data_IF_590809886750
#
_entry.id   IF_590809886750
#
_cell.length_a   1.000
_cell.length_b   1.000
_cell.length_c   1.000
_cell.angle_alpha   90.00
_cell.angle_beta   90.00
_cell.angle_gamma   90.00
#
_symmetry.space_group_name_H-M   'P 1'
#
loop_
_entity.id
_entity.type
_entity.pdbx_description
1 polymer ?
#
# COMPACT_ATOMS: atom_id res chain seq x y z
N UNK A 1 49.51 3.84 -39.01
CA UNK A 1 47.80 4.16 -39.30
C UNK A 1 47.12 3.21 -38.78
N UNK A 2 46.56 3.24 -37.44
CA UNK A 2 46.28 2.43 -36.94
C UNK A 2 45.04 3.37 -36.41
N UNK A 3 43.40 2.93 -37.20
CA UNK A 3 42.29 3.42 -36.68
C UNK A 3 41.31 2.99 -35.06
N UNK A 4 41.20 4.21 -34.31
CA UNK A 4 40.27 4.17 -33.07
C UNK A 4 39.09 3.20 -33.50
N UNK A 5 38.36 2.38 -33.03
CA UNK A 5 37.03 2.01 -33.02
C UNK A 5 36.41 2.43 -31.59
N UNK A 6 35.91 2.97 -31.49
CA UNK A 6 35.34 3.93 -30.01
C UNK A 6 33.99 2.92 -30.27
N UNK A 7 33.65 2.28 -29.26
CA UNK A 7 32.49 2.21 -28.45
C UNK A 7 31.00 3.45 -28.87
N UNK A 8 30.08 2.27 -29.49
CA UNK A 8 28.71 3.31 -29.89
C UNK A 8 27.72 2.50 -29.27
N UNK A 9 27.88 1.22 -28.43
CA UNK A 9 26.89 0.90 -27.51
C UNK A 9 25.89 1.79 -26.49
N UNK A 10 26.95 2.46 -25.61
CA UNK A 10 25.81 3.48 -24.90
C UNK A 10 25.31 4.43 -25.27
N UNK A 11 24.98 4.87 -26.78
CA UNK A 11 23.93 5.51 -27.29
C UNK A 11 22.38 5.01 -26.91
N UNK A 12 22.67 3.08 -27.54
CA UNK A 12 21.31 2.65 -27.46
C UNK A 12 20.30 2.67 -26.38
N UNK A 13 21.06 2.51 -25.22
CA UNK A 13 20.60 2.43 -23.55
C UNK A 13 20.03 3.73 -23.26
N UNK A 14 20.55 4.22 -23.29
CA UNK A 14 19.93 5.86 -22.60
C UNK A 14 18.62 6.26 -23.93
N UNK A 15 18.93 5.96 -24.85
CA UNK A 15 17.56 6.22 -25.87
C UNK A 15 16.68 5.34 -25.61
N UNK A 16 16.75 4.00 -24.99
CA UNK A 16 15.75 3.28 -24.54
C UNK A 16 15.30 3.42 -23.03
N UNK A 17 15.88 4.11 -22.69
CA UNK A 17 15.56 4.01 -21.17
C UNK A 17 14.66 5.69 -21.04
N UNK A 18 15.37 6.45 -22.03
CA UNK A 18 14.42 7.85 -22.52
C UNK A 18 12.55 7.55 -22.99
N UNK A 19 12.86 6.76 -24.09
CA UNK A 19 11.95 6.57 -24.68
C UNK A 19 10.57 5.74 -23.81
N UNK A 20 10.77 4.70 -22.84
CA UNK A 20 10.26 3.90 -22.01
C UNK A 20 9.64 5.53 -20.89
N UNK A 21 10.22 6.39 -20.46
CA UNK A 21 9.81 7.63 -19.49
C UNK A 21 8.82 8.16 -20.60
N UNK A 22 8.43 8.17 -21.88
CA UNK A 22 7.57 9.16 -22.39
C UNK A 22 6.18 8.35 -22.86
N UNK A 23 6.12 7.42 -22.39
CA UNK A 23 4.81 5.94 -22.47
C UNK A 23 4.55 5.58 -21.33
N UNK A 24 4.78 6.24 -19.73
CA UNK A 24 4.09 5.79 -18.63
C UNK A 24 4.85 4.28 -18.48
N UNK A 25 5.04 3.75 -17.23
CA UNK A 25 5.01 2.10 -17.29
C UNK A 25 4.13 1.12 -17.41
N UNK A 26 5.00 0.13 -18.07
CA UNK A 26 4.13 -1.20 -18.88
C UNK A 26 2.93 -1.38 -18.78
N UNK A 27 3.07 -1.15 -17.38
CA UNK A 27 1.76 -1.86 -16.43
C UNK A 27 0.61 -0.37 -16.41
N UNK A 28 0.41 0.69 -16.78
CA UNK A 28 -0.64 1.87 -16.74
C UNK A 28 -0.84 1.81 -18.19
N UNK A 29 -0.34 0.70 -19.34
CA UNK A 29 -0.66 0.50 -20.41
C UNK A 29 -1.46 -0.63 -20.63
N UNK A 30 -1.65 -1.49 -19.62
CA UNK A 30 -2.52 -2.94 -19.60
C UNK A 30 -3.28 -2.87 -18.43
N UNK A 31 -4.59 -2.48 -18.66
CA UNK A 31 -5.81 -2.29 -18.09
C UNK A 31 -6.15 -3.96 -17.63
N UNK A 32 -6.12 -4.62 -18.84
CA UNK A 32 -6.91 -5.80 -19.10
C UNK A 32 -6.23 -6.67 -17.82
N UNK A 33 -4.90 -6.67 -17.45
CA UNK A 33 -4.19 -7.35 -16.73
C UNK A 33 -4.53 -6.53 -15.19
N UNK A 34 -4.45 -5.15 -15.18
CA UNK A 34 -4.44 -4.81 -13.66
C UNK A 34 -5.14 -4.12 -13.22
N UNK A 35 -6.27 -4.22 -14.08
CA UNK A 35 -8.07 -3.57 -13.22
C UNK A 35 -8.64 -4.63 -13.69
N UNK A 36 -8.08 -6.15 -13.76
CA UNK A 36 -8.83 -7.54 -13.69
C UNK A 36 -9.52 -7.64 -12.58
N UNK A 37 -10.53 -7.73 -11.79
CA UNK A 37 -11.22 -7.89 -10.56
C UNK A 37 -10.46 -9.45 -9.92
N UNK A 38 -9.98 -10.34 -10.62
CA UNK A 38 -9.07 -11.28 -10.28
C UNK A 38 -7.96 -10.43 -9.64
N UNK A 39 -7.23 -9.82 -10.61
CA UNK A 39 -5.93 -8.99 -9.58
C UNK A 39 -6.42 -7.97 -8.78
N UNK A 40 -7.05 -7.31 -8.64
CA UNK A 40 -7.45 -6.67 -7.93
C UNK A 40 -8.01 -6.13 -6.69
N UNK A 41 -9.24 -7.48 -6.74
CA UNK A 41 -9.92 -7.54 -5.73
C UNK A 41 -10.82 -8.58 -5.50
N UNK A 42 -9.90 -10.14 -5.54
CA UNK A 42 -10.30 -11.19 -5.60
C UNK A 42 -10.88 -12.30 -4.75
N UNK A 43 -12.17 -12.88 -5.18
CA UNK A 43 -13.11 -12.74 -4.16
C UNK A 43 -12.70 -13.59 -2.74
N UNK A 44 -13.19 -12.92 -1.53
CA UNK A 44 -13.09 -13.92 -0.30
C UNK A 44 -13.35 -14.95 -0.45
N UNK A 45 -14.43 -15.47 -0.89
CA UNK A 45 -14.63 -17.00 -0.99
C UNK A 45 -14.13 -17.96 -1.84
N UNK A 46 -14.76 -19.27 -1.95
CA UNK A 46 -14.44 -20.34 -2.57
C UNK A 46 -14.34 -19.59 -4.08
N UNK A 47 -13.33 -19.82 -5.03
CA UNK A 47 -13.39 -19.60 -6.27
C UNK A 47 -13.07 -20.66 -7.01
N UNK A 48 -14.21 -20.53 -8.53
CA UNK A 48 -13.89 -22.20 -9.21
C UNK A 48 -12.76 -22.17 -9.59
N UNK A 49 -12.55 -23.61 -10.43
CA UNK A 49 -11.17 -23.79 -10.38
C UNK A 49 -10.86 -23.15 -11.93
N UNK A 50 -11.60 -22.87 -12.69
CA UNK A 50 -11.40 -22.05 -14.06
C UNK A 50 -11.26 -20.35 -13.65
N UNK A 51 -11.49 -20.02 -12.49
CA UNK A 51 -11.21 -19.06 -12.23
C UNK A 51 -10.14 -18.49 -10.84
N UNK A 52 -9.32 -19.46 -10.71
CA UNK A 52 -8.30 -19.91 -9.87
C UNK A 52 -7.06 -19.90 -10.80
N UNK A 53 -6.88 -20.49 -11.94
CA UNK A 53 -6.21 -20.86 -13.32
C UNK A 53 -6.16 -19.76 -14.27
N UNK A 54 -7.36 -18.81 -14.03
CA UNK A 54 -6.96 -17.47 -14.79
C UNK A 54 -6.65 -16.20 -14.49
N UNK A 55 -6.94 -16.26 -12.48
CA UNK A 55 -6.10 -15.83 -11.90
C UNK A 55 -5.05 -15.89 -11.75
N UNK A 56 -4.64 -17.15 -11.67
CA UNK A 56 -2.95 -17.96 -11.69
C UNK A 56 -2.23 -17.10 -12.92
N UNK A 57 -3.06 -16.84 -14.23
CA UNK A 57 -2.19 -16.57 -15.18
C UNK A 57 -2.10 -15.15 -15.49
N UNK A 58 -3.37 -14.59 -15.00
CA UNK A 58 -3.10 -12.81 -14.88
C UNK A 58 -2.21 -12.09 -13.79
N UNK A 59 -1.53 -13.00 -12.53
CA UNK A 59 -1.20 -12.37 -11.67
C UNK A 59 0.52 -12.42 -12.42
N UNK A 60 0.42 -14.01 -12.87
CA UNK A 60 1.88 -14.29 -13.44
C UNK A 60 2.20 -13.30 -14.33
N UNK A 61 1.24 -12.60 -15.37
CA UNK A 61 1.25 -11.68 -16.26
C UNK A 61 1.70 -10.50 -15.82
N UNK A 62 1.46 -10.22 -14.97
CA UNK A 62 1.80 -8.65 -13.95
C UNK A 62 2.53 -8.88 -12.96
N UNK A 63 2.87 -10.00 -12.92
CA UNK A 63 4.53 -10.12 -12.31
C UNK A 63 5.35 -9.68 -13.27
N UNK A 64 5.94 -10.67 -14.26
CA UNK A 64 6.60 -10.23 -15.24
C UNK A 64 6.39 -8.87 -16.33
N UNK A 65 5.85 -8.36 -15.65
CA UNK A 65 5.75 -6.56 -16.12
C UNK A 65 6.01 -5.86 -15.31
N UNK A 66 5.83 -6.21 -13.97
CA UNK A 66 6.33 -5.35 -12.79
C UNK A 66 8.11 -6.00 -12.94
N UNK A 67 8.21 -7.21 -12.79
CA UNK A 67 9.52 -7.28 -12.98
C UNK A 67 10.57 -6.60 -13.91
N UNK A 68 9.93 -6.34 -15.39
CA UNK A 68 10.75 -5.73 -16.52
C UNK A 68 10.89 -4.57 -15.98
N UNK A 69 10.21 -3.68 -15.23
CA UNK A 69 9.64 -2.37 -14.76
C UNK A 69 10.74 -2.27 -14.30
N UNK A 70 11.76 -0.72 -14.88
CA UNK A 70 12.55 -0.46 -13.90
C UNK A 70 13.03 0.66 -12.66
N UNK A 71 11.31 0.75 -12.81
CA UNK A 71 10.81 1.81 -11.30
C UNK A 71 10.13 0.94 -10.51
N UNK A 72 10.26 -0.41 -10.43
CA UNK A 72 9.90 -1.48 -9.62
C UNK A 72 10.37 -1.15 -8.19
N UNK A 73 11.48 -1.24 -7.76
CA UNK A 73 12.12 -1.00 -6.67
C UNK A 73 11.50 0.36 -5.82
N UNK A 74 11.52 1.35 -6.59
CA UNK A 74 10.62 2.65 -6.44
C UNK A 74 9.37 2.63 -6.03
N UNK A 75 8.81 2.13 -6.76
CA UNK A 75 7.11 1.93 -6.61
C UNK A 75 6.94 0.69 -5.56
N UNK A 76 7.68 -0.15 -5.47
CA UNK A 76 7.75 -1.16 -4.17
C UNK A 76 7.56 -0.33 -2.80
N UNK A 77 8.35 0.51 -2.61
CA UNK A 77 8.74 1.11 -1.68
C UNK A 77 7.89 2.20 -1.21
N UNK A 78 7.70 2.39 -2.35
CA UNK A 78 6.02 3.68 -1.91
C UNK A 78 4.56 3.23 -1.80
N UNK A 79 4.56 1.64 -2.29
CA UNK A 79 3.63 1.18 -1.69
C UNK A 79 3.26 0.57 -0.69
N UNK A 80 4.71 -0.24 0.06
CA UNK A 80 4.89 -0.13 1.32
C UNK A 80 4.86 1.03 2.45
N UNK A 81 5.49 1.77 2.21
CA UNK A 81 6.08 2.72 2.95
C UNK A 81 4.98 3.88 3.01
N UNK A 82 5.04 4.37 1.43
CA UNK A 82 4.17 5.77 1.66
C UNK A 82 2.36 5.71 1.36
N UNK A 83 2.34 5.01 0.64
CA UNK A 83 0.91 5.18 0.36
C UNK A 83 -0.12 3.64 0.13
N UNK A 84 -1.00 3.39 0.94
CA UNK A 84 -1.99 2.02 0.44
C UNK A 84 -2.72 1.98 -0.79
N UNK A 85 -2.03 1.36 -1.54
CA UNK A 85 -2.60 1.37 -3.07
C UNK A 85 -3.42 -0.27 -3.05
N UNK A 86 -4.55 0.01 -4.13
CA UNK A 86 -4.70 -1.21 -4.55
C UNK A 86 -4.32 -2.28 -5.44
N UNK A 87 -5.21 -3.35 -4.98
CA UNK A 87 -4.77 -4.12 -5.94
C UNK A 87 -3.05 -5.13 -6.16
N UNK A 88 -2.81 -5.30 -7.44
CA UNK A 88 -1.18 -5.66 -7.66
C UNK A 88 -0.31 -4.94 -8.12
N UNK A 89 0.45 -4.33 -7.65
CA UNK A 89 1.81 -3.13 -7.71
C UNK A 89 2.88 -3.86 -7.16
N UNK A 90 3.65 -3.84 -8.20
CA UNK A 90 5.28 -3.81 -7.73
C UNK A 90 5.88 -5.65 -7.85
N UNK A 91 4.71 -6.20 -8.34
CA UNK A 91 5.21 -7.63 -8.50
C UNK A 91 4.76 -8.23 -6.66
N UNK A 92 3.70 -7.51 -6.26
CA UNK A 92 3.27 -7.67 -4.92
C UNK A 92 1.50 -7.41 -4.85
N UNK A 93 0.35 -8.55 -4.04
CA UNK A 93 -1.13 -8.17 -3.82
C UNK A 93 -0.99 -7.47 -2.61
N UNK A 94 -2.07 -6.84 -2.61
CA UNK A 94 -2.60 -6.30 -0.91
C UNK A 94 -2.43 -7.19 0.32
N UNK A 95 -2.49 -8.29 -0.04
CA UNK A 95 -2.18 -9.27 1.16
C UNK A 95 -0.48 -9.06 1.64
N UNK A 96 0.47 -9.47 0.44
CA UNK A 96 1.58 -9.56 0.61
C UNK A 96 2.19 -7.99 1.05
N UNK A 97 1.84 -7.15 0.57
CA UNK A 97 1.97 -5.80 0.86
C UNK A 97 1.53 -5.51 2.71
N UNK A 98 0.56 -5.50 3.07
CA UNK A 98 -0.39 -6.40 4.55
C UNK A 98 1.30 -6.50 5.52
N UNK A 99 1.54 -8.09 5.07
CA UNK A 99 2.48 -8.88 5.87
C UNK A 99 3.54 -8.16 5.81
N UNK A 100 3.99 -7.60 4.65
CA UNK A 100 5.49 -7.14 4.55
C UNK A 100 5.49 -5.75 5.57
N UNK A 101 4.37 -4.69 5.93
CA UNK A 101 4.16 -3.83 6.48
C UNK A 101 4.13 -4.32 8.19
N UNK A 102 3.46 -5.43 8.38
CA UNK A 102 3.13 -6.05 9.68
C UNK A 102 4.97 -6.32 10.13
N UNK A 103 5.58 -7.45 9.49
CA UNK A 103 7.03 -7.41 10.12
C UNK A 103 7.85 -6.31 10.00
N UNK A 104 7.65 -5.26 8.92
CA UNK A 104 8.36 -4.39 9.58
C UNK A 104 7.84 -3.19 10.28
N UNK A 105 6.63 -3.31 11.13
CA UNK A 105 5.88 -2.81 11.93
C UNK A 105 5.28 -1.05 11.31
N UNK A 106 5.32 -1.30 10.14
CA UNK A 106 5.22 0.02 9.25
C UNK A 106 3.12 0.00 9.57
N UNK A 107 2.88 1.01 9.83
CA UNK A 107 1.30 1.50 9.91
C UNK A 107 1.51 2.68 8.45
N UNK A 108 0.30 2.36 7.28
CA UNK A 108 0.13 3.73 6.51
C UNK A 108 -1.47 3.67 6.49
N UNK A 109 -1.79 5.20 7.24
CA UNK A 109 -2.96 5.54 6.69
C UNK A 109 -3.97 4.79 5.49
N UNK A 110 -5.01 4.55 5.33
CA UNK A 110 -5.90 4.45 4.48
C UNK A 110 -6.41 6.01 3.97
N UNK A 111 -6.07 6.14 2.54
CA UNK A 111 -6.50 7.11 2.42
C UNK A 111 -8.45 7.18 2.23
N UNK A 112 -8.98 7.45 3.30
CA UNK A 112 -10.34 7.52 3.94
C UNK A 112 -11.07 8.74 2.27
N UNK A 113 -11.44 7.95 1.39
CA UNK A 113 -12.01 7.92 0.33
C UNK A 113 -13.48 8.40 0.37
N UNK A 114 -14.02 8.17 1.77
CA UNK A 114 -15.50 8.54 2.18
C UNK A 114 -15.39 9.67 2.50
N UNK A 115 -14.31 10.24 3.40
CA UNK A 115 -14.13 11.67 3.77
C UNK A 115 -14.25 12.79 2.68
N UNK A 116 -13.37 12.43 1.33
CA UNK A 116 -13.29 13.17 0.51
C UNK A 116 -14.38 13.05 -0.66
N UNK A 117 -15.00 12.47 -0.71
CA UNK A 117 -16.62 11.98 -1.18
C UNK A 117 -17.45 12.79 -0.46
N UNK A 118 -17.20 13.58 0.40
CA UNK A 118 -18.61 14.12 1.37
C UNK A 118 -19.66 12.96 1.82
N UNK A 119 -18.90 11.38 2.03
CA UNK A 119 -20.15 10.48 2.39
C UNK A 119 -20.00 10.61 3.76
N UNK A 120 -21.02 11.60 4.77
CA UNK A 120 -21.50 11.94 5.76
C UNK A 120 -22.65 10.72 6.25
N UNK A 121 -22.19 9.62 5.76
CA UNK A 121 -23.18 8.09 5.96
C UNK A 121 -23.01 7.84 7.01
N UNK A 122 -23.94 7.92 7.93
CA UNK A 122 -24.60 7.22 9.23
C UNK A 122 -23.38 5.37 9.79
N UNK A 123 -22.72 6.02 10.39
CA UNK A 123 -22.01 5.12 11.53
C UNK A 123 -20.59 5.20 11.37
N UNK A 124 -20.06 6.68 11.26
CA UNK A 124 -18.39 7.23 11.22
C UNK A 124 -18.28 6.73 12.54
N UNK A 125 -17.50 5.75 13.03
CA UNK A 125 -16.66 5.43 14.54
C UNK A 125 -15.65 6.62 14.56
N UNK A 126 -15.61 6.81 15.99
CA UNK A 126 -15.55 8.21 16.36
C UNK A 126 -13.85 7.70 16.68
N UNK A 127 -12.93 7.74 15.76
CA UNK A 127 -11.17 7.88 15.67
C UNK A 127 -10.78 8.41 17.11
N UNK A 128 -10.17 7.60 17.71
CA UNK A 128 -9.15 7.60 18.77
C UNK A 128 -8.46 8.92 18.98
N UNK A 129 -7.68 8.57 17.65
CA UNK A 129 -6.05 9.60 17.88
C UNK A 129 -7.25 11.42 17.46
N UNK A 130 -7.85 11.34 16.87
CA UNK A 130 -8.77 12.62 16.43
C UNK A 130 -9.62 12.94 18.07
N UNK A 131 -10.23 12.37 18.86
CA UNK A 131 -10.62 12.95 20.00
C UNK A 131 -9.18 13.26 20.98
N UNK A 132 -7.70 12.81 20.62
CA UNK A 132 -7.04 13.01 21.44
C UNK A 132 -6.13 14.59 21.12
N UNK A 133 -5.88 14.61 19.16
CA UNK A 133 -5.58 15.50 18.69
C UNK A 133 -6.59 16.85 19.14
N UNK A 134 -7.90 16.82 18.74
CA UNK A 134 -8.74 18.08 19.38
C UNK A 134 -8.71 18.41 20.55
N UNK A 135 -8.53 17.46 21.56
CA UNK A 135 -8.13 17.71 23.10
C UNK A 135 -7.14 18.41 22.84
N UNK A 136 -5.89 17.86 22.82
CA UNK A 136 -5.17 18.69 22.87
C UNK A 136 -4.65 19.67 22.52
N UNK A 137 -5.33 20.08 21.20
CA UNK A 137 -5.00 21.27 20.35
C UNK A 137 -6.48 22.41 20.97
N UNK A 138 -7.07 22.04 21.74
CA UNK A 138 -8.06 22.85 22.55
C UNK A 138 -7.93 22.65 23.98
N UNK A 139 -7.19 23.05 25.11
CA UNK A 139 -6.82 21.96 26.08
C UNK A 139 -8.24 23.09 27.05
N UNK A 140 -8.82 23.95 27.07
CA UNK A 140 -9.60 24.86 27.89
C UNK A 140 -10.88 24.49 26.87
N UNK A 141 -11.33 23.82 26.37
CA UNK A 141 -12.83 23.29 25.70
C UNK A 141 -13.52 22.39 27.08
N UNK A 142 -14.35 22.05 26.88
CA UNK A 142 -15.12 21.67 27.86
C UNK A 142 -15.57 20.01 27.38
N UNK A 143 -15.39 18.96 27.62
CA UNK A 143 -15.61 17.94 26.89
C UNK A 143 -16.78 17.53 25.96
N UNK A 144 -17.73 18.82 26.67
CA UNK A 144 -19.20 18.63 25.70
C UNK A 144 -19.12 19.61 24.57
N UNK A 145 -18.36 20.41 24.60
CA UNK A 145 -18.04 21.33 23.42
C UNK A 145 -17.22 20.38 22.23
N UNK A 146 -16.44 19.81 23.25
CA UNK A 146 -15.25 18.56 22.01
C UNK A 146 -16.35 17.75 21.44
N UNK A 147 -17.47 17.01 22.30
CA UNK A 147 -18.45 15.54 21.98
C UNK A 147 -18.98 16.57 20.65
N UNK A 148 -19.43 17.43 20.96
CA UNK A 148 -20.45 18.12 19.67
C UNK A 148 -19.93 18.01 18.83
N UNK A 149 -18.68 19.03 18.93
CA UNK A 149 -17.66 19.02 17.85
C UNK A 149 -16.98 17.89 16.62
N UNK A 150 -17.16 16.73 17.37
CA UNK A 150 -16.82 15.43 16.83
C UNK A 150 -18.35 15.02 16.42
N UNK A 151 -19.50 15.16 17.10
CA UNK A 151 -21.04 14.73 16.31
C UNK A 151 -21.00 13.51 17.11
N UNK A 152 -20.75 13.37 18.70
CA UNK A 152 -20.79 12.11 19.34
C UNK A 152 -21.25 12.39 21.08
N UNK A 153 -21.67 11.37 21.43
CA UNK A 153 -21.73 11.34 23.22
C UNK A 153 -20.26 12.08 24.02
N UNK A 154 -20.85 12.44 24.87
CA UNK A 154 -19.94 12.92 25.88
C UNK A 154 -19.20 11.68 26.44
N UNK A 155 -20.09 10.86 26.45
CA UNK A 155 -19.86 9.04 27.17
C UNK A 155 -18.28 8.59 26.00
N UNK A 156 -18.58 8.41 24.74
CA UNK A 156 -17.73 8.82 23.82
C UNK A 156 -16.53 8.75 24.38
N UNK A 157 -16.55 10.39 24.29
CA UNK A 157 -15.13 10.92 24.36
C UNK A 157 -14.67 10.83 25.71
N UNK A 158 -15.27 10.46 26.97
CA UNK A 158 -14.77 10.38 28.02
C UNK A 158 -14.32 8.45 28.03
N UNK A 159 -14.68 7.77 27.23
CA UNK A 159 -14.60 6.59 27.32
C UNK A 159 -12.81 6.54 26.04
N UNK A 160 -13.39 7.04 25.32
CA UNK A 160 -11.58 7.07 24.67
C UNK A 160 -10.52 7.80 26.14
N UNK A 161 -10.89 9.58 26.28
CA UNK A 161 -9.79 9.68 27.14
C UNK A 161 -9.42 8.47 28.11
N UNK A 162 -10.37 7.94 28.52
CA UNK A 162 -10.34 7.02 29.82
C UNK A 162 -9.01 5.70 29.17
N UNK A 163 -9.42 5.85 28.04
CA UNK A 163 -8.59 4.39 27.47
C UNK A 163 -6.98 5.03 26.89
N UNK A 164 -7.19 6.25 26.68
CA UNK A 164 -5.52 7.01 26.54
C UNK A 164 -5.18 7.01 28.04
N UNK A 165 -5.36 7.38 29.48
CA UNK A 165 -4.61 6.93 30.52
C UNK A 165 -4.54 5.72 31.11
N UNK A 166 -5.06 4.99 30.34
CA UNK A 166 -5.18 3.01 30.78
C UNK A 166 -3.98 2.56 30.08
N UNK A 167 -3.82 3.03 28.83
CA UNK A 167 -3.19 2.54 27.54
C UNK A 167 -3.02 3.19 26.92
N UNK A 168 -1.45 4.08 27.35
CA UNK A 168 -1.35 5.50 26.51
C UNK A 168 -1.15 5.17 24.87
N UNK A 169 -1.29 5.29 24.27
CA UNK A 169 -0.85 5.20 22.77
C UNK A 169 0.79 5.34 22.46
N UNK A 170 1.33 4.30 22.58
CA UNK A 170 2.94 4.33 21.96
C UNK A 170 3.03 4.64 20.79
N UNK A 171 3.06 5.58 20.14
CA UNK A 171 3.59 6.43 19.18
C UNK A 171 4.84 5.51 18.75
N UNK A 172 4.69 4.50 18.23
CA UNK A 172 6.11 3.73 17.96
C UNK A 172 6.36 4.91 16.67
N UNK A 173 7.79 5.72 17.02
CA UNK A 173 8.49 6.47 15.93
C UNK A 173 8.79 5.40 15.22
N UNK A 174 8.10 4.89 14.37
CA UNK A 174 8.31 4.01 12.87
C UNK A 174 9.72 5.00 12.00
N UNK A 175 10.79 4.28 12.66
CA UNK A 175 12.02 4.96 11.88
C UNK A 175 11.94 4.14 10.45
N UNK A 176 11.89 5.69 9.16
CA UNK A 176 11.43 4.76 7.77
C UNK A 176 12.28 4.04 7.43
N UNK A 177 12.17 2.74 7.21
CA UNK A 177 12.94 1.78 6.60
C UNK A 177 13.48 2.15 5.54
N UNK A 178 14.78 1.30 5.28
CA UNK A 178 15.50 1.37 4.23
C UNK A 178 15.04 0.90 3.17
N UNK A 179 15.10 1.35 1.72
CA UNK A 179 14.72 0.56 0.50
C UNK A 179 15.02 -0.78 0.16
N UNK A 180 16.35 -1.29 1.01
CA UNK A 180 16.85 -2.87 1.05
C UNK A 180 16.33 -3.10 1.94
N UNK A 181 15.91 -2.90 2.91
CA UNK A 181 15.12 -4.10 3.97
C UNK A 181 13.69 -4.17 3.74
N UNK A 182 13.48 -3.07 2.70
CA UNK A 182 11.77 -3.33 2.41
C UNK A 182 11.94 -4.52 0.70
N UNK A 183 12.65 -4.72 0.28
CA UNK A 183 13.10 -5.83 -0.73
C UNK A 183 13.12 -7.11 0.00
N UNK A 184 14.31 -6.88 1.16
CA UNK A 184 14.54 -8.26 1.79
C UNK A 184 13.18 -8.93 2.40
N UNK A 185 12.60 -8.14 2.82
CA UNK A 185 11.27 -8.56 3.60
C UNK A 185 10.34 -9.23 2.61
N UNK A 186 10.13 -8.07 1.92
CA UNK A 186 9.19 -8.97 -0.10
C UNK A 186 9.48 -10.15 -0.16
N UNK A 187 11.32 -10.25 -0.21
CA UNK A 187 11.35 -11.58 -1.27
C UNK A 187 11.21 -12.87 -0.17
N UNK A 188 11.39 -12.36 1.42
CA UNK A 188 10.77 -13.32 1.74
C UNK A 188 8.77 -14.09 1.99
N UNK A 189 8.39 -12.99 1.88
CA UNK A 189 7.20 -12.96 1.83
C UNK A 189 6.64 -13.11 0.67
N UNK A 190 7.44 -13.32 -0.27
CA UNK A 190 7.23 -13.59 -2.25
C UNK A 190 7.04 -15.30 -2.50
N UNK A 191 8.51 -15.29 -1.34
CA UNK A 191 9.01 -16.87 -1.94
C UNK A 191 8.11 -17.78 -0.27
N UNK A 192 7.29 -17.43 0.16
CA UNK A 192 6.75 -18.15 1.47
C UNK A 192 5.77 -18.87 1.03
N UNK A 193 4.45 -17.25 0.21
CA UNK A 193 3.32 -17.44 -0.57
C UNK A 193 3.69 -18.10 -1.90
N UNK A 194 4.85 -18.69 -2.29
CA UNK A 194 5.00 -19.59 -3.63
C UNK A 194 4.84 -20.94 -2.95
N UNK A 195 5.49 -20.85 -1.71
CA UNK A 195 5.77 -22.39 -1.54
C UNK A 195 4.35 -22.79 -0.82
N UNK A 196 3.26 -21.80 0.11
CA UNK A 196 2.06 -22.18 0.52
C UNK A 196 1.07 -22.53 -0.83
N UNK A 197 1.50 -22.30 -1.87
CA UNK A 197 0.19 -22.56 -3.45
C UNK A 197 0.77 -23.80 -3.76
N UNK A 198 2.15 -24.05 -3.37
CA UNK A 198 2.36 -25.34 -3.78
C UNK A 198 1.94 -27.03 -3.36
N UNK A 199 1.81 -26.47 -2.12
CA UNK A 199 1.58 -27.46 -1.38
C UNK A 199 -0.03 -27.62 -0.78
N UNK A 200 -1.15 -27.13 -1.63
CA UNK A 200 -2.45 -26.97 -1.70
C UNK A 200 -2.98 -27.20 -2.83
#
# INVERSE_FOLDING_TARGET
MSTSIMSRTTGLTAARAAHSQRRGPACASSPEVFQDVLVEDPPRGAMTRADRDRQTRLVGQARAICEACPLRTACLYDAVVRHDVAGFVAGTTVRQRNEIRRRLGIVVENEDLDTLAGVIGGTRQIDHDEVLRLRRANPDETLEQLAHRLGCSLSTVKRHLRRERQEPTVRRTVTRPMPVQVLQVTAAVVSGSATARRAA
#
